data_IF_880311969232
#
_entry.id   IF_880311969232
#
_cell.length_a   1.000
_cell.length_b   1.000
_cell.length_c   1.000
_cell.angle_alpha   90.00
_cell.angle_beta   90.00
_cell.angle_gamma   90.00
#
_symmetry.space_group_name_H-M   'P 1'
#
loop_
_entity.id
_entity.type
_entity.pdbx_description
1 polymer ?
#
# COMPACT_ATOMS: atom_id res chain seq x y z
N UNK A 1 41.55 -18.79 -50.77
CA UNK A 1 41.41 -19.50 -49.61
C UNK A 1 41.60 -18.39 -48.23
N UNK A 2 42.43 -17.12 -48.68
CA UNK A 2 42.66 -16.28 -47.54
C UNK A 2 41.57 -15.20 -47.43
N UNK A 3 40.61 -15.15 -48.24
CA UNK A 3 39.34 -14.41 -48.48
C UNK A 3 38.16 -15.04 -47.12
N UNK A 4 38.27 -16.33 -47.62
CA UNK A 4 37.35 -17.02 -46.76
C UNK A 4 37.43 -17.57 -45.16
N UNK A 5 38.74 -17.47 -44.95
CA UNK A 5 38.68 -17.51 -43.69
C UNK A 5 38.86 -16.32 -42.92
N UNK A 6 38.88 -15.05 -43.45
CA UNK A 6 38.24 -13.74 -42.85
C UNK A 6 37.01 -13.63 -42.65
N UNK A 7 36.43 -13.71 -43.60
CA UNK A 7 34.46 -13.89 -43.78
C UNK A 7 34.02 -14.78 -42.49
N UNK A 8 34.85 -15.89 -42.28
CA UNK A 8 34.47 -17.18 -41.10
C UNK A 8 34.97 -16.18 -39.78
N UNK A 9 36.09 -15.67 -39.39
CA UNK A 9 36.56 -14.91 -38.60
C UNK A 9 35.73 -13.80 -37.98
N UNK A 10 34.85 -13.00 -39.13
CA UNK A 10 34.09 -12.01 -38.88
C UNK A 10 32.71 -12.54 -38.42
N UNK A 11 31.95 -13.71 -39.02
CA UNK A 11 31.09 -14.38 -38.62
C UNK A 11 30.89 -14.69 -36.87
N UNK A 12 32.37 -15.08 -36.78
CA UNK A 12 32.42 -15.97 -35.13
C UNK A 12 32.04 -14.43 -34.37
N UNK A 13 33.23 -13.28 -34.74
CA UNK A 13 33.28 -12.63 -34.19
C UNK A 13 31.19 -11.40 -33.92
N UNK A 14 30.76 -11.69 -34.88
CA UNK A 14 29.57 -10.94 -34.78
C UNK A 14 28.59 -12.58 -34.02
N UNK A 15 28.59 -13.40 -34.00
CA UNK A 15 27.83 -14.45 -33.14
C UNK A 15 28.06 -14.33 -32.00
N UNK A 16 29.25 -14.13 -31.68
CA UNK A 16 30.23 -13.71 -30.22
C UNK A 16 29.40 -12.48 -29.15
N UNK A 17 29.87 -11.60 -30.35
CA UNK A 17 28.65 -10.11 -29.67
C UNK A 17 26.97 -10.17 -29.67
N UNK A 18 26.59 -11.17 -30.37
CA UNK A 18 25.19 -11.65 -30.34
C UNK A 18 25.14 -11.84 -29.53
N UNK A 19 25.76 -13.16 -28.78
CA UNK A 19 26.05 -13.55 -27.29
C UNK A 19 25.75 -12.92 -26.45
N UNK A 20 26.75 -12.12 -26.27
CA UNK A 20 27.03 -11.28 -25.16
C UNK A 20 25.93 -10.15 -24.93
N UNK A 21 25.51 -9.46 -25.96
CA UNK A 21 24.13 -8.80 -25.74
C UNK A 21 22.79 -9.62 -24.88
N UNK A 22 22.54 -11.13 -24.77
CA UNK A 22 21.30 -11.88 -25.26
C UNK A 22 21.87 -12.14 -23.74
N UNK A 23 22.65 -11.92 -22.53
CA UNK A 23 23.23 -12.25 -21.46
C UNK A 23 23.09 -11.18 -20.13
N UNK A 24 22.28 -10.35 -20.57
CA UNK A 24 22.26 -9.03 -19.30
C UNK A 24 21.24 -8.81 -18.75
N UNK A 25 19.82 -9.56 -19.14
CA UNK A 25 18.40 -9.59 -18.22
C UNK A 25 18.70 -9.92 -17.32
N UNK A 26 19.15 -8.68 -15.95
CA UNK A 26 19.21 -9.33 -14.64
C UNK A 26 17.40 -9.53 -14.16
N UNK A 27 17.22 -10.58 -13.70
CA UNK A 27 16.02 -10.40 -13.35
C UNK A 27 15.71 -9.28 -12.00
N UNK A 28 15.25 -8.02 -11.62
CA UNK A 28 14.40 -7.32 -10.66
C UNK A 28 14.01 -8.21 -10.57
N UNK A 29 13.53 -8.80 -8.89
CA UNK A 29 12.62 -8.84 -8.12
C UNK A 29 12.73 -7.79 -7.43
N UNK A 30 11.46 -7.41 -7.93
CA UNK A 30 10.84 -6.42 -6.81
C UNK A 30 9.97 -6.96 -5.55
N UNK A 31 11.75 -7.02 -4.55
CA UNK A 31 10.57 -7.22 -3.01
C UNK A 31 10.09 -6.44 -2.28
N UNK A 32 8.76 -6.17 -2.96
CA UNK A 32 8.02 -5.10 -2.04
C UNK A 32 8.20 -5.77 -0.49
N UNK A 33 9.12 -4.63 0.17
CA UNK A 33 9.24 -4.74 1.65
C UNK A 33 8.03 -3.87 1.77
N UNK A 34 7.45 -5.21 2.24
CA UNK A 34 5.91 -4.59 2.71
C UNK A 34 6.12 -4.17 4.26
N UNK A 35 5.95 -3.03 4.42
CA UNK A 35 5.99 -2.69 6.23
C UNK A 35 5.18 -3.01 6.81
N UNK A 36 4.00 -2.80 6.35
CA UNK A 36 2.65 -2.86 7.13
C UNK A 36 1.84 -3.94 6.12
N UNK A 37 1.42 -4.76 7.55
CA UNK A 37 -0.24 -5.31 6.65
C UNK A 37 -1.24 -4.83 7.17
N UNK A 38 -2.55 -4.28 6.56
CA UNK A 38 -3.81 -3.28 6.51
C UNK A 38 -4.88 -4.46 6.59
N UNK A 39 -5.69 -4.59 7.07
CA UNK A 39 -7.05 -5.21 7.39
C UNK A 39 -8.09 -4.09 7.33
N UNK A 40 -8.75 -3.94 6.54
CA UNK A 40 -10.29 -3.27 6.46
C UNK A 40 -11.69 -4.47 6.46
N UNK A 41 -12.42 -4.64 7.68
CA UNK A 41 -13.86 -5.02 7.72
C UNK A 41 -14.44 -3.92 7.68
N UNK A 42 -15.94 -4.13 6.49
CA UNK A 42 -16.60 -2.86 6.55
C UNK A 42 -17.86 -3.36 6.74
N UNK A 43 -18.87 -2.64 7.54
CA UNK A 43 -20.34 -3.19 8.20
C UNK A 43 -20.87 -2.07 7.44
N UNK A 44 -22.37 -2.44 6.29
CA UNK A 44 -22.97 -1.47 6.29
C UNK A 44 -24.27 -1.99 6.63
N UNK A 45 -25.12 -0.58 7.27
CA UNK A 45 -26.29 -0.75 7.96
C UNK A 45 -27.26 0.28 6.88
N UNK A 46 -28.05 -0.27 6.43
CA UNK A 46 -28.94 0.42 5.19
C UNK A 46 -30.21 0.66 6.39
N UNK A 47 -30.52 1.72 6.65
CA UNK A 47 -32.08 1.72 7.18
C UNK A 47 -33.32 2.32 6.02
N UNK A 48 -34.33 2.08 6.89
CA UNK A 48 -35.81 2.04 6.10
C UNK A 48 -35.55 3.01 5.19
N UNK A 49 -35.43 4.31 6.36
CA UNK A 49 -34.87 5.84 5.69
C UNK A 49 -34.22 5.93 4.88
N UNK A 50 -33.77 5.28 4.28
CA UNK A 50 -32.50 4.87 3.27
C UNK A 50 -31.03 5.60 3.74
N UNK A 51 -31.28 6.00 4.89
CA UNK A 51 -29.67 6.69 5.62
C UNK A 51 -28.79 5.38 6.22
N UNK A 52 -27.36 5.73 4.91
CA UNK A 52 -26.64 4.13 5.31
C UNK A 52 -25.69 4.71 6.33
N UNK A 53 -25.18 3.88 7.25
CA UNK A 53 -24.38 3.71 8.24
C UNK A 53 -23.13 2.76 8.12
N UNK A 54 -22.45 3.15 7.49
CA UNK A 54 -20.82 2.62 7.31
C UNK A 54 -19.75 2.56 8.59
N UNK A 55 -19.54 1.41 8.82
CA UNK A 55 -18.40 1.17 9.92
C UNK A 55 -16.99 0.30 9.28
N UNK A 56 -16.00 0.64 9.66
CA UNK A 56 -14.61 0.21 9.42
C UNK A 56 -14.00 -0.02 10.61
N UNK A 57 -13.92 -1.49 10.52
CA UNK A 57 -12.78 -2.01 11.54
C UNK A 57 -11.50 -1.81 10.98
N UNK A 58 -10.87 -1.21 11.61
CA UNK A 58 -8.84 -1.20 10.49
C UNK A 58 -7.93 -1.85 11.64
N UNK A 59 -7.43 -2.86 11.26
CA UNK A 59 -6.04 -3.55 12.11
C UNK A 59 -4.88 -3.28 11.13
N UNK A 60 -3.98 -2.56 11.27
CA UNK A 60 -2.12 -2.54 10.69
C UNK A 60 -1.47 -2.64 11.38
N UNK A 61 -1.03 -4.23 11.18
CA UNK A 61 -0.16 -5.04 11.61
C UNK A 61 1.17 -4.39 11.28
N UNK A 62 2.13 -4.40 12.10
CA UNK A 62 3.67 -3.67 11.61
C UNK A 62 4.43 -4.78 11.13
N UNK A 63 4.49 -5.30 10.04
CA UNK A 63 5.94 -6.24 9.69
C UNK A 63 7.15 -6.10 9.85
N UNK A 64 7.29 -4.81 10.61
CA UNK A 64 9.12 -4.78 10.47
C UNK A 64 9.93 -4.66 12.09
N UNK A 65 10.60 -4.56 12.89
CA UNK A 65 11.06 -3.89 13.70
C UNK A 65 11.20 -2.73 14.16
N UNK A 66 11.75 -2.03 13.27
CA UNK A 66 12.13 -0.81 13.73
C UNK A 66 11.31 0.33 12.86
N UNK A 67 10.28 0.34 12.28
CA UNK A 67 9.07 1.56 11.94
C UNK A 67 8.08 1.52 12.74
N UNK A 68 7.26 2.63 12.51
CA UNK A 68 5.90 1.85 13.05
C UNK A 68 4.88 3.15 12.62
N UNK A 69 3.89 3.13 12.92
CA UNK A 69 2.61 3.72 11.80
C UNK A 69 2.59 5.16 12.92
N UNK A 70 2.90 6.30 12.10
CA UNK A 70 2.47 7.68 13.01
C UNK A 70 1.11 8.03 12.29
N UNK A 71 0.81 8.27 11.02
CA UNK A 71 -0.34 8.88 10.38
C UNK A 71 -1.09 7.49 9.70
N UNK A 72 -2.62 7.97 9.23
CA UNK A 72 -3.40 7.18 8.33
C UNK A 72 -4.36 7.83 7.89
N UNK A 73 -4.55 7.66 6.57
CA UNK A 73 -5.93 8.44 6.08
C UNK A 73 -6.31 7.01 5.02
N UNK A 74 -7.68 7.28 5.21
CA UNK A 74 -8.54 6.67 4.72
C UNK A 74 -9.74 7.96 3.35
N UNK A 75 -9.51 7.85 2.25
CA UNK A 75 -10.08 8.27 1.11
C UNK A 75 -11.41 8.15 0.71
N UNK A 76 -12.18 7.85 0.38
CA UNK A 76 -13.43 7.56 0.02
C UNK A 76 -14.06 8.62 -0.84
N UNK A 77 -14.53 8.03 -2.23
CA UNK A 77 -15.52 8.74 -3.08
C UNK A 77 -17.00 9.21 -2.38
N UNK A 78 -17.22 8.62 -1.34
CA UNK A 78 -18.52 9.79 -0.68
C UNK A 78 -17.99 11.12 -0.58
N UNK A 79 -19.62 11.57 -1.09
CA UNK A 79 -19.54 12.95 -0.57
C UNK A 79 -20.57 12.87 0.33
N UNK A 80 -20.81 13.81 1.15
CA UNK A 80 -21.44 14.00 1.83
C UNK A 80 -21.75 13.06 3.47
N UNK A 81 -20.59 12.83 3.52
CA UNK A 81 -20.55 12.11 5.10
C UNK A 81 -20.89 12.46 5.97
N UNK A 82 -21.52 12.35 7.11
CA UNK A 82 -21.76 13.09 8.42
C UNK A 82 -21.60 11.97 9.34
N UNK A 83 -21.04 12.91 10.69
CA UNK A 83 -21.19 12.06 11.86
C UNK A 83 -20.11 11.02 11.93
N UNK A 84 -18.62 11.12 11.28
CA UNK A 84 -17.71 10.65 11.36
C UNK A 84 -17.37 10.32 12.30
N UNK A 85 -16.86 9.65 13.33
CA UNK A 85 -16.93 9.89 14.10
C UNK A 85 -15.02 8.32 14.16
N UNK A 86 -13.67 8.26 14.93
CA UNK A 86 -12.74 7.62 15.23
C UNK A 86 -12.70 7.41 16.21
N UNK A 87 -12.40 5.81 16.67
CA UNK A 87 -12.23 4.94 17.94
C UNK A 87 -11.39 4.17 18.00
N UNK A 88 -10.51 3.93 18.63
CA UNK A 88 -9.40 3.17 19.41
C UNK A 88 -10.24 1.81 19.74
N UNK A 89 -9.84 0.26 19.70
CA UNK A 89 -10.01 -0.44 20.28
C UNK A 89 -10.79 -0.49 21.61
N UNK A 90 -10.79 0.22 22.67
CA UNK A 90 -11.48 0.49 23.36
C UNK A 90 -12.89 1.63 23.41
N UNK A 91 -13.08 1.79 22.78
CA UNK A 91 -14.17 2.86 22.15
C UNK A 91 -13.76 4.60 22.59
N UNK A 92 -12.67 4.60 23.15
CA UNK A 92 -12.23 6.40 22.70
C UNK A 92 -12.01 6.73 21.51
N UNK A 93 -12.33 8.32 21.53
CA UNK A 93 -12.46 9.10 20.42
C UNK A 93 -11.07 9.28 20.11
N UNK A 94 -10.48 9.66 19.39
CA UNK A 94 -9.17 9.95 18.34
C UNK A 94 -9.64 10.91 17.55
N UNK A 95 -8.80 11.66 17.65
CA UNK A 95 -8.60 13.02 16.78
C UNK A 95 -8.34 13.16 15.42
N UNK A 96 -9.43 13.24 14.68
CA UNK A 96 -9.11 13.22 13.09
C UNK A 96 -9.34 14.46 12.38
N UNK A 97 -8.08 14.39 11.52
CA UNK A 97 -8.90 15.74 10.54
C UNK A 97 -9.46 15.06 9.19
N UNK A 98 -11.07 15.86 9.10
CA UNK A 98 -11.51 15.27 7.92
C UNK A 98 -11.94 16.60 7.12
N UNK A 99 -11.41 15.73 5.63
CA UNK A 99 -11.68 16.95 4.55
C UNK A 99 -12.95 16.26 3.40
N UNK A 100 -14.05 16.83 2.93
CA UNK A 100 -14.60 16.77 2.06
C UNK A 100 -14.78 17.81 1.18
N UNK A 101 -14.61 17.11 0.07
CA UNK A 101 -14.82 17.91 -1.37
C UNK A 101 -15.51 17.10 -2.83
N UNK A 102 -15.69 17.61 -3.75
CA UNK A 102 -16.80 17.57 -4.59
C UNK A 102 -16.08 15.56 -5.10
N UNK A 103 -15.10 15.80 -4.35
CA UNK A 103 -14.59 14.14 -4.88
C UNK A 103 -14.77 13.07 -4.22
N UNK A 104 -15.09 14.02 -3.09
CA UNK A 104 -14.96 12.70 -1.88
C UNK A 104 -14.47 13.09 -0.29
N UNK A 105 -14.67 12.09 0.45
CA UNK A 105 -14.07 12.66 2.03
C UNK A 105 -12.68 11.50 2.70
N UNK A 106 -11.68 12.56 2.87
CA UNK A 106 -11.04 12.09 3.32
C UNK A 106 -10.89 12.57 4.87
N UNK A 107 -9.73 11.50 5.29
CA UNK A 107 -10.58 10.92 7.19
C UNK A 107 -9.09 10.72 7.43
N UNK A 108 -8.01 11.31 8.00
CA UNK A 108 -6.56 11.80 8.36
C UNK A 108 -6.70 11.20 9.77
N UNK A 109 -5.71 10.51 10.28
CA UNK A 109 -5.98 9.87 12.11
C UNK A 109 -3.96 10.45 11.80
N UNK A 110 -4.24 11.08 12.95
CA UNK A 110 -2.91 11.09 13.66
C UNK A 110 -2.57 10.42 15.26
N UNK A 111 -1.61 8.94 15.05
CA UNK A 111 -1.41 8.59 16.53
C UNK A 111 -0.35 9.54 17.27
N UNK A 112 -0.88 9.66 18.37
CA UNK A 112 0.39 10.16 19.70
C UNK A 112 1.48 9.00 20.15
N UNK A 113 0.65 7.85 19.92
CA UNK A 113 1.42 6.66 20.69
C UNK A 113 2.50 5.98 19.56
N UNK A 114 3.51 5.44 20.16
CA UNK A 114 4.27 4.48 19.23
C UNK A 114 4.22 3.11 19.35
N UNK A 115 3.68 2.71 18.16
CA UNK A 115 3.41 1.20 18.04
C UNK A 115 4.67 0.60 17.55
N UNK A 116 5.64 0.00 18.37
CA UNK A 116 7.40 -0.59 17.75
C UNK A 116 7.03 -1.73 17.70
N UNK A 117 7.57 -2.52 16.90
CA UNK A 117 7.87 -4.06 16.92
C UNK A 117 7.34 -4.90 16.15
N UNK A 118 7.24 -5.87 15.40
CA UNK A 118 7.31 -6.91 14.29
C UNK A 118 5.69 -7.51 15.19
N UNK A 119 4.88 -7.06 14.16
CA UNK A 119 3.67 -8.00 14.92
C UNK A 119 2.78 -7.29 15.91
N UNK A 120 3.23 -6.02 16.38
CA UNK A 120 1.94 -5.17 16.68
C UNK A 120 1.25 -4.84 15.85
N UNK A 121 -0.04 -4.48 16.07
CA UNK A 121 -1.37 -4.25 15.27
C UNK A 121 -1.92 -3.37 16.45
N UNK A 122 -2.75 -1.97 15.21
CA UNK A 122 -2.60 -1.25 15.85
C UNK A 122 -4.43 -1.42 15.36
N UNK A 123 -5.51 -1.10 16.22
CA UNK A 123 -6.93 -1.31 15.81
C UNK A 123 -8.01 -0.32 16.46
N UNK A 124 -8.45 -0.05 15.05
CA UNK A 124 -9.56 0.91 15.07
C UNK A 124 -10.97 0.76 14.23
N UNK A 125 -11.68 2.00 14.72
CA UNK A 125 -12.65 1.86 14.20
C UNK A 125 -12.70 3.61 13.58
N UNK A 126 -13.45 3.67 12.12
CA UNK A 126 -14.27 4.42 11.73
C UNK A 126 -15.52 4.61 11.10
#
# INVERSE_FOLDING_TARGET
MKKLKSFLLFACSFIFLALTLLSTTTLILAVDEIDFRNTIESTYTVNPDGVTKVSHHIKITNLTPTLYLKQYALKTSYFGLTNIVVKDKSGNEIDSNKASNETGTSIGITFEDQLVGQGKARDFFI
#
